data_IF_157705327126
#
_entry.id   IF_157705327126
#
_cell.length_a   1.000
_cell.length_b   1.000
_cell.length_c   1.000
_cell.angle_alpha   90.00
_cell.angle_beta   90.00
_cell.angle_gamma   90.00
#
_symmetry.space_group_name_H-M   'P 1'
#
loop_
_entity.id
_entity.type
_entity.pdbx_description
1 polymer ?
#
# COMPACT_ATOMS: atom_id res chain seq x y z
N UNK A 1 -31.95 -13.04 -21.27
CA UNK A 1 -30.95 -11.79 -20.34
C UNK A 1 -30.55 -12.66 -19.17
N UNK A 2 -29.13 -13.23 -19.06
CA UNK A 2 -28.66 -14.35 -17.41
C UNK A 2 -28.14 -13.05 -17.08
N UNK A 3 -28.57 -12.59 -15.79
CA UNK A 3 -27.35 -11.58 -14.74
C UNK A 3 -26.42 -12.40 -14.15
N UNK A 4 -25.04 -12.14 -14.53
CA UNK A 4 -24.47 -12.78 -14.03
C UNK A 4 -24.32 -12.11 -12.45
N UNK A 5 -24.34 -13.17 -11.75
CA UNK A 5 -24.26 -13.07 -9.71
C UNK A 5 -23.36 -12.87 -9.78
N UNK A 6 -22.24 -11.84 -9.08
CA UNK A 6 -20.68 -11.89 -9.08
C UNK A 6 -20.83 -12.74 -7.68
N UNK A 7 -20.61 -13.49 -7.57
CA UNK A 7 -20.19 -14.36 -6.30
C UNK A 7 -19.25 -13.78 -5.36
N UNK A 8 -19.32 -12.94 -4.71
CA UNK A 8 -17.95 -12.10 -3.97
C UNK A 8 -17.79 -13.70 -2.65
N UNK A 9 -17.10 -14.15 -3.38
CA UNK A 9 -15.99 -15.02 -2.59
C UNK A 9 -15.29 -14.39 -2.19
N UNK A 10 -15.26 -14.33 -0.89
CA UNK A 10 -14.47 -13.52 0.03
C UNK A 10 -14.82 -13.03 1.14
N UNK A 11 -16.22 -13.00 1.87
CA UNK A 11 -16.92 -12.10 2.77
C UNK A 11 -16.56 -12.40 4.42
N UNK A 12 -15.82 -13.64 4.46
CA UNK A 12 -15.29 -14.38 5.51
C UNK A 12 -14.20 -14.24 5.78
N UNK A 13 -12.90 -14.14 4.85
CA UNK A 13 -12.02 -14.58 4.78
C UNK A 13 -11.07 -13.36 5.32
N UNK A 14 -11.25 -12.22 4.57
CA UNK A 14 -10.84 -10.62 4.82
C UNK A 14 -11.48 -10.60 7.00
N UNK A 15 -12.58 -10.98 6.98
CA UNK A 15 -13.03 -10.89 8.40
C UNK A 15 -12.09 -11.51 9.29
N UNK A 16 -11.53 -13.05 9.02
CA UNK A 16 -10.81 -13.49 10.19
C UNK A 16 -9.46 -13.37 9.44
N UNK A 17 -8.91 -12.57 8.28
CA UNK A 17 -7.39 -11.89 8.41
C UNK A 17 -7.48 -10.58 8.91
N UNK A 18 -8.61 -10.07 9.12
CA UNK A 18 -8.94 -8.88 9.79
C UNK A 18 -8.85 -8.76 11.42
N UNK A 19 -9.75 -10.25 11.95
CA UNK A 19 -9.53 -10.93 13.12
C UNK A 19 -8.46 -11.00 13.61
N UNK A 20 -7.13 -11.40 13.02
CA UNK A 20 -5.83 -11.70 13.27
C UNK A 20 -5.26 -10.21 13.30
N UNK A 21 -5.71 -9.47 12.50
CA UNK A 21 -4.54 -7.91 12.06
C UNK A 21 -4.97 -7.06 13.03
N UNK A 22 -5.88 -7.11 13.08
CA UNK A 22 -6.98 -5.58 14.25
C UNK A 22 -7.78 -5.89 15.14
N UNK A 23 -8.42 -7.57 15.01
CA UNK A 23 -8.94 -7.82 15.98
C UNK A 23 -9.06 -9.00 17.22
N UNK A 24 -7.57 -9.26 16.57
CA UNK A 24 -7.25 -10.17 17.52
C UNK A 24 -6.32 -9.95 18.75
N UNK A 25 -6.87 -8.67 19.32
CA UNK A 25 -6.85 -8.28 20.40
C UNK A 25 -7.33 -8.60 21.71
N UNK A 26 -6.66 -9.40 22.73
CA UNK A 26 -6.94 -9.52 23.68
C UNK A 26 -7.39 -7.82 24.17
N UNK A 27 -8.39 -7.34 24.95
CA UNK A 27 -8.74 -6.31 25.13
C UNK A 27 -7.39 -5.76 26.57
N UNK A 28 -7.09 -5.50 26.01
CA UNK A 28 -5.57 -4.86 26.77
C UNK A 28 -5.70 -4.51 28.00
N UNK A 29 -5.21 -4.77 29.06
CA UNK A 29 -5.27 -4.78 30.26
C UNK A 29 -5.05 -3.29 30.58
N UNK A 30 -5.44 -2.19 31.62
CA UNK A 30 -4.98 -0.85 31.81
C UNK A 30 -3.08 -0.96 31.70
N UNK A 31 -2.62 -1.86 32.56
CA UNK A 31 -1.29 -1.92 32.84
C UNK A 31 -0.72 -2.38 31.09
N UNK A 32 -0.83 -2.63 30.23
CA UNK A 32 -0.69 -3.53 29.03
C UNK A 32 -0.78 -2.00 28.36
N UNK A 33 -1.96 -1.26 28.03
CA UNK A 33 -1.84 0.02 27.27
C UNK A 33 -1.38 1.60 28.11
N UNK A 34 -0.59 1.07 29.34
CA UNK A 34 0.51 1.88 29.84
C UNK A 34 1.67 1.84 30.21
N UNK A 35 2.26 0.61 29.54
CA UNK A 35 3.23 0.02 29.00
C UNK A 35 3.53 0.39 26.97
N UNK A 36 2.32 -0.38 26.63
CA UNK A 36 2.66 0.53 25.11
C UNK A 36 2.59 2.00 25.54
N UNK A 37 2.00 3.00 26.19
CA UNK A 37 2.41 4.44 26.41
C UNK A 37 3.96 5.05 26.48
N UNK A 38 4.26 4.01 27.21
CA UNK A 38 5.62 3.90 28.19
C UNK A 38 6.59 4.10 26.89
N UNK A 39 6.60 2.85 26.37
CA UNK A 39 7.71 2.47 24.97
C UNK A 39 7.39 3.50 23.93
N UNK A 40 5.96 4.05 23.55
CA UNK A 40 5.85 4.50 22.68
C UNK A 40 6.39 6.24 22.78
N UNK A 41 6.46 6.63 24.46
CA UNK A 41 6.65 8.24 24.80
C UNK A 41 8.59 8.14 24.62
N UNK A 42 9.01 6.87 24.77
CA UNK A 42 10.37 6.70 24.80
C UNK A 42 11.12 7.12 23.11
N UNK A 43 10.20 5.91 22.29
CA UNK A 43 10.95 6.03 21.06
C UNK A 43 9.91 7.35 20.50
N UNK A 44 9.26 8.22 20.66
CA UNK A 44 8.92 9.48 20.12
C UNK A 44 10.27 10.72 20.70
N UNK A 45 10.69 10.39 21.91
CA UNK A 45 12.13 11.16 22.43
C UNK A 45 13.10 10.63 21.99
N UNK A 46 13.00 9.36 21.27
CA UNK A 46 14.68 9.44 20.65
C UNK A 46 14.42 9.96 19.17
N UNK A 47 13.15 9.60 18.63
CA UNK A 47 12.84 10.28 17.02
C UNK A 47 13.23 11.99 17.25
N UNK A 48 12.73 12.43 18.33
CA UNK A 48 13.15 13.92 18.28
C UNK A 48 14.38 14.20 18.29
N UNK A 49 15.29 13.16 19.47
CA UNK A 49 16.68 13.51 19.72
C UNK A 49 17.38 13.03 18.01
N UNK A 50 16.83 11.87 17.33
CA UNK A 50 17.17 11.82 15.96
C UNK A 50 16.70 12.68 14.85
N UNK A 51 16.03 13.29 15.26
CA UNK A 51 15.35 14.45 14.16
C UNK A 51 16.55 16.04 14.70
N UNK A 52 16.86 15.92 15.67
CA UNK A 52 17.28 17.28 16.11
C UNK A 52 19.10 17.27 15.70
N UNK A 53 19.70 15.74 15.70
CA UNK A 53 20.83 15.22 15.46
C UNK A 53 21.17 14.75 13.51
N UNK A 54 19.65 16.00 13.16
CA UNK A 54 19.87 15.10 11.66
C UNK A 54 20.15 13.58 10.81
N UNK A 55 19.51 12.67 11.90
CA UNK A 55 20.36 11.42 11.63
C UNK A 55 19.31 10.61 10.81
N UNK A 56 18.82 10.88 9.72
CA UNK A 56 17.80 10.42 9.16
C UNK A 56 17.44 9.23 8.76
N UNK A 57 18.20 8.02 8.14
CA UNK A 57 18.33 6.63 8.69
C UNK A 57 17.84 6.11 9.85
N UNK A 58 17.82 6.53 11.08
CA UNK A 58 17.77 6.39 12.49
C UNK A 58 16.48 6.76 12.89
N UNK A 59 16.36 8.61 12.23
CA UNK A 59 14.99 8.88 12.16
C UNK A 59 13.93 7.73 11.55
N UNK A 60 13.60 7.59 10.38
CA UNK A 60 13.56 6.72 10.02
C UNK A 60 13.03 5.78 10.35
N UNK A 61 13.52 4.58 10.43
CA UNK A 61 13.47 3.62 11.42
C UNK A 61 12.98 3.84 13.05
N UNK A 62 12.56 4.69 13.50
CA UNK A 62 12.39 5.25 14.98
C UNK A 62 10.66 5.56 14.42
N UNK A 63 10.76 6.42 12.99
CA UNK A 63 9.30 6.43 12.79
C UNK A 63 8.61 5.40 12.63
N UNK A 64 8.55 4.27 12.11
CA UNK A 64 8.27 3.40 11.66
C UNK A 64 7.80 2.71 12.71
N UNK A 65 8.88 2.29 13.98
CA UNK A 65 9.24 1.40 15.03
C UNK A 65 7.75 2.25 16.04
N UNK A 66 7.90 3.51 15.61
CA UNK A 66 6.70 4.05 17.05
C UNK A 66 5.65 4.06 16.15
N UNK A 67 5.01 4.32 14.92
CA UNK A 67 3.78 3.92 14.40
C UNK A 67 3.48 2.56 14.70
N UNK A 68 4.25 1.33 14.96
CA UNK A 68 4.12 -0.03 15.20
C UNK A 68 3.76 -0.23 16.38
N UNK A 69 4.29 0.60 17.16
CA UNK A 69 4.11 0.74 18.63
C UNK A 69 2.43 1.14 19.04
N UNK A 70 2.20 2.70 18.44
CA UNK A 70 1.38 3.48 18.88
C UNK A 70 -0.24 2.07 17.92
N UNK A 71 0.03 1.52 16.87
CA UNK A 71 -0.88 0.48 16.24
C UNK A 71 -1.18 -0.50 17.42
N UNK A 72 -0.48 -0.61 18.32
CA UNK A 72 -0.24 -1.82 20.09
C UNK A 72 -1.59 -0.97 20.14
N UNK A 73 -1.60 -0.02 20.93
CA UNK A 73 -2.72 0.77 21.39
C UNK A 73 -4.28 1.01 20.48
N UNK A 74 -5.45 0.74 21.34
CA UNK A 74 -6.35 1.99 20.73
C UNK A 74 -5.87 3.44 20.87
N UNK A 75 -6.86 3.97 19.30
CA UNK A 75 -6.65 5.68 18.95
C UNK A 75 -7.05 6.26 20.37
N UNK A 76 -7.68 6.15 21.20
CA UNK A 76 -8.45 6.78 21.52
C UNK A 76 -7.10 7.26 23.14
N UNK A 77 -6.45 5.96 23.32
CA UNK A 77 -5.41 6.09 24.17
C UNK A 77 -4.09 6.45 23.88
N UNK A 78 -3.97 6.64 22.60
CA UNK A 78 -2.82 7.03 22.04
C UNK A 78 -2.93 8.02 21.29
N UNK A 79 -4.04 8.95 21.17
CA UNK A 79 -4.36 10.08 20.37
C UNK A 79 -3.15 11.23 20.24
N UNK A 80 -2.47 11.70 21.49
CA UNK A 80 -1.67 12.49 21.59
C UNK A 80 -0.40 12.07 20.96
N UNK A 81 0.00 10.70 20.95
CA UNK A 81 1.36 10.36 20.07
C UNK A 81 1.07 10.02 19.39
N UNK A 82 -0.31 9.82 18.26
CA UNK A 82 -0.20 9.72 16.79
C UNK A 82 -0.54 11.26 16.32
N UNK A 83 -0.69 12.28 17.03
CA UNK A 83 -1.25 13.27 16.55
C UNK A 83 1.11 14.37 16.46
N UNK A 84 1.47 14.06 17.52
CA UNK A 84 2.86 14.11 17.29
C UNK A 84 4.03 13.13 16.12
N UNK A 85 3.40 12.08 16.05
CA UNK A 85 3.89 11.21 14.79
C UNK A 85 3.35 11.79 13.09
N UNK A 86 2.07 12.35 13.37
CA UNK A 86 2.34 12.97 12.21
C UNK A 86 2.60 14.48 12.22
N UNK A 87 3.27 14.79 13.19
CA UNK A 87 4.15 16.55 12.70
C UNK A 87 5.47 15.83 12.30
N UNK A 88 6.07 14.86 12.94
CA UNK A 88 7.02 13.86 12.61
C UNK A 88 7.20 13.63 11.17
N UNK A 89 6.30 13.32 10.28
CA UNK A 89 5.72 12.92 9.19
C UNK A 89 5.83 13.99 8.45
N UNK A 90 5.40 15.38 8.92
CA UNK A 90 5.74 16.30 8.02
C UNK A 90 6.98 16.78 7.84
N UNK A 91 7.97 17.00 9.11
CA UNK A 91 9.56 17.12 9.27
C UNK A 91 10.08 16.30 8.34
N UNK A 92 10.14 14.63 8.38
CA UNK A 92 10.81 14.01 7.70
C UNK A 92 10.47 13.85 5.80
N UNK A 93 9.19 14.40 5.63
CA UNK A 93 8.65 14.52 4.74
C UNK A 93 9.14 15.83 4.06
N UNK A 94 9.38 17.01 4.91
CA UNK A 94 10.02 18.15 4.17
C UNK A 94 11.29 18.84 3.15
N UNK A 95 11.51 19.56 2.54
CA UNK A 95 12.72 19.22 1.77
C UNK A 95 13.87 19.11 2.16
N UNK A 96 14.27 20.36 3.23
CA UNK A 96 15.30 20.23 3.62
C UNK A 96 15.52 18.84 4.26
N UNK A 97 14.66 18.14 4.92
CA UNK A 97 15.17 16.76 5.22
C UNK A 97 15.70 15.77 3.93
N UNK A 98 14.99 16.35 2.75
CA UNK A 98 15.23 15.75 1.83
C UNK A 98 16.64 15.75 1.08
N UNK A 99 16.88 17.30 1.23
CA UNK A 99 18.26 17.42 0.97
C UNK A 99 19.42 17.17 1.89
N UNK A 100 19.40 16.79 3.30
CA UNK A 100 19.93 16.36 4.22
C UNK A 100 20.65 14.31 3.68
N UNK A 101 19.00 13.60 3.39
CA UNK A 101 19.17 12.63 3.17
C UNK A 101 20.08 12.48 1.10
N UNK A 102 19.64 13.26 0.77
CA UNK A 102 20.58 13.14 -0.55
C UNK A 102 22.21 14.01 -0.19
N UNK A 103 22.86 14.41 1.44
CA UNK A 103 23.88 15.11 1.70
C UNK A 103 24.37 13.65 1.67
N UNK A 104 23.70 12.88 2.58
CA UNK A 104 24.30 11.60 3.98
C UNK A 104 24.73 10.70 2.40
N UNK A 105 23.89 10.22 1.86
CA UNK A 105 24.05 9.68 0.95
C UNK A 105 25.25 9.78 -0.17
N UNK A 106 25.51 10.81 -0.69
CA UNK A 106 26.76 11.51 -0.89
C UNK A 106 27.74 11.05 -0.33
N UNK A 107 27.69 11.46 1.57
CA UNK A 107 28.84 11.35 1.98
C UNK A 107 29.21 10.10 2.52
N UNK A 108 28.15 8.99 2.47
CA UNK A 108 28.10 8.03 2.83
C UNK A 108 28.82 6.67 1.47
N UNK A 109 28.88 7.48 0.45
CA UNK A 109 29.66 7.02 -0.77
C UNK A 109 30.97 7.47 -0.77
N UNK A 110 31.86 8.37 -0.11
CA UNK A 110 32.82 8.84 -0.04
C UNK A 110 33.69 8.00 1.00
N UNK A 111 33.31 7.21 1.95
CA UNK A 111 33.71 6.62 3.17
C UNK A 111 34.67 5.37 2.76
N UNK A 112 33.99 4.78 1.35
CA UNK A 112 34.55 3.52 1.09
C UNK A 112 35.92 3.14 0.21
N UNK A 113 36.40 4.32 0.07
CA UNK A 113 38.01 4.23 -1.16
C UNK A 113 39.37 4.04 0.37
N UNK A 114 39.63 3.16 1.04
CA UNK A 114 40.84 2.52 1.79
C UNK A 114 40.72 1.20 0.97
N UNK A 115 42.11 1.08 0.26
CA UNK A 115 42.86 0.20 0.22
C UNK A 115 42.61 -1.12 -0.49
N UNK A 116 42.87 -1.35 -1.61
CA UNK A 116 43.70 -2.75 -2.30
C UNK A 116 45.24 -2.68 -2.46
N UNK A 117 45.35 -3.74 -1.69
CA UNK A 117 46.46 -4.30 -1.50
C UNK A 117 46.95 -4.41 -2.57
N UNK A 118 48.24 -3.81 -3.54
CA UNK A 118 48.80 -3.90 -4.95
C UNK A 118 49.29 -5.30 -4.70
N UNK A 119 49.18 -6.37 -5.57
CA UNK A 119 49.66 -7.20 -5.43
C UNK A 119 50.63 -7.22 -6.61
N UNK A 120 51.94 -7.16 -6.60
CA UNK A 120 52.91 -6.90 -7.41
C UNK A 120 52.61 -8.15 -8.34
N UNK A 121 53.07 -8.40 -9.79
CA UNK A 121 53.38 -9.21 -10.55
C UNK A 121 54.08 -8.83 -11.54
N UNK A 122 55.62 -9.91 -10.97
CA UNK A 122 56.73 -9.24 -11.76
C UNK A 122 56.49 -10.20 -13.19
N UNK A 123 56.81 -9.72 -14.13
CA UNK A 123 56.98 -10.00 -15.84
C UNK A 123 58.11 -11.62 -15.86
N UNK A 124 57.64 -12.22 -16.49
CA UNK A 124 58.52 -13.44 -17.29
C UNK A 124 58.32 -13.89 -18.13
N UNK A 125 58.76 -12.74 -19.57
CA UNK A 125 59.65 -13.26 -20.50
C UNK A 125 59.08 -14.71 -21.73
N UNK A 126 58.69 -14.42 -23.07
CA UNK A 126 58.31 -15.16 -23.94
C UNK A 126 59.76 -15.65 -24.28
N UNK A 127 59.85 -17.15 -24.57
CA UNK A 127 59.59 -17.48 -26.77
C UNK A 127 59.09 -18.52 -26.76
N UNK A 128 58.18 -18.21 -28.26
CA UNK A 128 58.27 -18.15 -29.58
C UNK A 128 59.40 -19.37 -30.22
N UNK A 129 58.23 -20.16 -31.11
CA UNK A 129 58.68 -20.88 -31.94
C UNK A 129 57.48 -21.61 -32.96
N UNK A 130 57.10 -20.76 -33.99
CA UNK A 130 56.12 -21.30 -35.12
C UNK A 130 57.20 -22.63 -36.11
N UNK A 131 56.49 -23.64 -37.04
CA UNK A 131 55.69 -23.46 -37.89
C UNK A 131 55.10 -24.54 -38.56
N UNK A 132 54.13 -23.52 -39.03
CA UNK A 132 53.04 -24.67 -39.99
C UNK A 132 53.96 -25.38 -40.97
N UNK A 133 53.24 -26.13 -41.79
CA UNK A 133 52.76 -25.68 -43.45
C UNK A 133 51.85 -27.13 -43.49
N UNK A 134 50.36 -26.60 -43.76
CA UNK A 134 49.82 -26.94 -45.36
C UNK A 134 49.71 -28.15 -46.11
N UNK A 135 47.85 -27.63 -46.48
CA UNK A 135 47.37 -28.28 -47.59
C UNK A 135 46.22 -29.45 -47.48
N UNK A 136 45.46 -28.88 -48.56
CA UNK A 136 44.18 -29.34 -49.08
C UNK A 136 42.80 -29.78 -48.88
N UNK A 137 41.86 -28.87 -48.82
CA UNK A 137 40.84 -29.10 -50.02
C UNK A 137 40.46 -30.35 -50.44
N UNK A 138 39.32 -30.63 -50.02
CA UNK A 138 38.28 -30.49 -51.39
C UNK A 138 36.54 -30.31 -51.25
N UNK A 139 36.45 -29.49 -52.17
CA UNK A 139 35.27 -29.01 -52.54
C UNK A 139 34.30 -30.08 -52.81
N UNK A 140 32.58 -29.92 -53.04
CA UNK A 140 31.97 -30.00 -54.05
C UNK A 140 30.52 -31.26 -54.08
N UNK A 141 29.79 -30.59 -53.52
CA UNK A 141 28.17 -30.75 -54.07
C UNK A 141 27.49 -32.15 -54.49
N UNK A 142 26.41 -32.74 -54.06
CA UNK A 142 25.27 -32.34 -55.09
C UNK A 142 23.45 -31.92 -54.49
N UNK A 143 23.23 -31.10 -55.28
CA UNK A 143 21.87 -30.47 -55.45
C UNK A 143 20.83 -30.75 -56.84
N UNK A 144 20.13 -31.02 -56.48
CA UNK A 144 18.84 -31.09 -57.91
C UNK A 144 18.43 -32.49 -58.44
N UNK A 145 17.37 -32.39 -58.11
CA UNK A 145 16.09 -32.13 -59.67
C UNK A 145 14.86 -32.80 -58.48
N UNK A 146 13.90 -31.79 -58.25
CA UNK A 146 12.98 -31.26 -60.11
C UNK A 146 11.99 -32.15 -60.08
N UNK A 147 10.58 -31.96 -60.10
CA UNK A 147 9.05 -31.69 -60.80
C UNK A 147 8.32 -31.49 -59.95
N UNK A 148 8.04 -30.17 -60.39
CA UNK A 148 6.18 -30.28 -60.47
C UNK A 148 5.67 -29.70 -62.11
N UNK A 149 4.48 -29.18 -62.61
CA UNK A 149 3.41 -28.74 -61.98
C UNK A 149 2.25 -29.50 -62.16
N UNK A 150 0.20 -28.86 -61.50
CA UNK A 150 0.08 -27.71 -62.22
C UNK A 150 -1.05 -27.97 -61.61
N UNK A 151 -1.70 -26.72 -60.43
CA UNK A 151 -2.87 -26.20 -60.73
C UNK A 151 -4.62 -27.02 -60.15
N UNK A 152 -5.48 -26.39 -60.17
CA UNK A 152 -5.63 -24.98 -58.62
C UNK A 152 -6.84 -24.57 -57.84
N UNK A 153 -7.31 -24.00 -57.08
CA UNK A 153 -7.28 -23.54 -55.46
C UNK A 153 -8.88 -23.71 -55.18
N UNK A 154 -8.72 -23.68 -53.73
CA UNK A 154 -9.75 -22.58 -52.86
C UNK A 154 -9.58 -22.65 -51.38
N UNK A 155 -9.26 -21.53 -50.98
CA UNK A 155 -9.48 -20.42 -49.94
C UNK A 155 -8.88 -21.24 -48.30
N UNK A 156 -8.14 -19.81 -48.15
CA UNK A 156 -7.38 -19.81 -46.74
C UNK A 156 -8.07 -19.61 -45.69
N UNK A 157 -7.87 -19.86 -44.45
CA UNK A 157 -8.00 -19.43 -43.08
C UNK A 157 -6.36 -19.51 -42.79
N UNK A 158 -5.73 -18.94 -42.02
CA UNK A 158 -4.45 -18.60 -41.23
C UNK A 158 -4.73 -18.88 -39.71
N UNK A 159 -4.79 -20.28 -39.07
CA UNK A 159 -4.64 -20.30 -37.81
C UNK A 159 -3.26 -19.37 -37.04
N UNK A 160 -3.84 -18.01 -36.73
CA UNK A 160 -2.44 -17.09 -36.08
C UNK A 160 -2.65 -17.74 -34.29
N UNK A 161 -0.91 -18.52 -33.64
CA UNK A 161 -1.42 -18.69 -32.40
C UNK A 161 -1.09 -17.35 -31.57
N UNK A 162 -2.40 -16.91 -31.12
CA UNK A 162 -2.23 -15.53 -30.33
C UNK A 162 -2.47 -15.90 -28.70
N UNK A 163 -0.88 -16.07 -28.42
CA UNK A 163 -0.51 -15.91 -26.97
C UNK A 163 -0.98 -14.81 -26.48
N UNK A 164 -2.66 -14.81 -25.82
CA UNK A 164 -2.89 -14.25 -24.72
C UNK A 164 -2.52 -14.69 -23.52
N UNK A 165 -1.37 -14.04 -23.15
CA UNK A 165 -0.60 -14.10 -21.81
C UNK A 165 -2.15 -13.00 -21.08
N UNK A 166 -3.02 -13.16 -20.32
CA UNK A 166 -3.62 -12.75 -19.38
C UNK A 166 -3.32 -12.26 -18.49
N UNK A 167 -2.77 -10.55 -18.55
CA UNK A 167 -2.14 -10.10 -17.41
C UNK A 167 -2.91 -10.33 -16.23
N UNK A 168 -2.72 -11.23 -15.56
CA UNK A 168 -2.98 -11.15 -13.84
C UNK A 168 -2.28 -9.58 -13.49
N UNK A 169 -3.56 -8.80 -13.36
CA UNK A 169 -3.40 -7.80 -12.64
C UNK A 169 -2.84 -8.06 -11.23
N UNK A 170 -1.66 -7.64 -10.92
CA UNK A 170 -1.16 -7.98 -9.47
C UNK A 170 -2.21 -7.29 -8.30
N UNK A 171 -3.15 -7.90 -7.91
CA UNK A 171 -3.98 -6.87 -6.63
C UNK A 171 -2.52 -6.95 -5.62
N UNK A 172 -2.67 -5.54 -5.30
CA UNK A 172 -1.19 -5.28 -4.56
C UNK A 172 -1.76 -5.98 -2.82
N UNK A 173 -0.27 -6.18 -2.84
CA UNK A 173 0.14 -7.13 -1.46
C UNK A 173 -0.55 -6.37 -0.56
N UNK A 174 -1.43 -7.32 1.06
CA UNK A 174 -1.83 -6.92 1.82
C UNK A 174 -0.65 -6.29 3.00
N UNK A 175 -1.23 -5.19 3.26
CA UNK A 175 -0.20 -3.64 4.13
C UNK A 175 -0.52 -4.11 5.70
N UNK A 176 0.80 -3.96 6.41
CA UNK A 176 1.05 -4.48 7.84
C UNK A 176 0.04 -3.31 8.38
N UNK A 177 -0.43 -3.63 9.92
CA UNK A 177 -1.00 -3.29 10.74
C UNK A 177 -0.77 -1.27 10.83
N UNK A 178 0.44 -1.40 10.94
CA UNK A 178 1.30 0.28 11.70
C UNK A 178 0.96 0.67 10.07
N UNK A 179 1.36 0.40 8.74
CA UNK A 179 1.11 1.23 7.79
C UNK A 179 -0.73 2.21 7.50
N UNK A 180 -1.70 0.37 7.44
CA UNK A 180 -2.78 0.71 7.49
C UNK A 180 -3.52 1.79 8.66
N UNK A 181 -3.06 1.82 9.96
CA UNK A 181 -2.88 3.14 10.28
C UNK A 181 -2.87 4.41 10.21
N UNK A 182 -1.65 4.32 9.82
CA UNK A 182 -1.32 5.96 9.27
C UNK A 182 -1.69 6.51 8.09
N UNK A 183 -2.55 5.70 7.04
CA UNK A 183 -3.52 5.73 5.87
C UNK A 183 -4.49 6.04 6.70
N UNK A 184 -5.39 5.56 7.84
CA UNK A 184 -6.54 5.94 8.26
C UNK A 184 -6.59 7.10 8.76
N UNK A 185 -5.37 7.67 9.50
CA UNK A 185 -4.79 8.98 9.93
C UNK A 185 -5.14 10.08 9.10
N UNK A 186 -4.33 9.62 8.05
CA UNK A 186 -4.19 11.18 7.01
C UNK A 186 -5.53 10.61 6.54
N UNK A 187 -6.37 10.05 6.06
CA UNK A 187 -8.11 9.76 5.51
C UNK A 187 -8.79 10.11 6.22
N UNK A 188 -8.69 10.34 7.43
CA UNK A 188 -9.99 11.27 8.10
C UNK A 188 -9.80 12.35 8.14
N UNK A 189 -9.13 13.21 7.32
CA UNK A 189 -8.99 14.99 7.69
C UNK A 189 -10.05 15.11 6.17
N UNK A 190 -9.27 14.03 5.45
CA UNK A 190 -10.25 14.30 4.09
C UNK A 190 -11.99 14.16 4.16
N UNK A 191 -11.94 12.96 4.77
CA UNK A 191 -13.72 12.68 5.22
C UNK A 191 -14.43 14.06 6.06
N UNK A 192 -13.19 14.10 6.68
CA UNK A 192 -14.14 15.16 7.77
C UNK A 192 -14.44 16.78 6.83
N UNK A 193 -13.46 16.71 5.31
CA UNK A 193 -13.47 18.06 5.14
C UNK A 193 -14.79 17.66 4.27
N UNK A 194 -15.01 16.58 3.67
CA UNK A 194 -15.74 16.16 2.85
C UNK A 194 -17.29 16.24 3.41
N UNK A 195 -17.29 15.92 4.74
CA UNK A 195 -18.32 15.45 5.43
C UNK A 195 -18.92 17.20 5.33
N UNK A 196 -18.06 18.61 5.76
CA UNK A 196 -18.01 19.86 5.75
C UNK A 196 -18.67 20.76 4.36
N UNK A 197 -18.21 20.04 3.46
CA UNK A 197 -18.54 20.25 2.00
C UNK A 197 -20.03 19.05 1.64
N UNK A 198 -20.83 18.56 2.78
CA UNK A 198 -21.97 18.02 2.29
C UNK A 198 -21.74 16.91 1.49
N UNK A 199 -20.89 16.42 0.93
CA UNK A 199 -20.60 15.68 -0.14
C UNK A 199 -20.04 13.82 -0.15
N UNK A 200 -19.74 13.24 -1.24
CA UNK A 200 -19.61 12.18 -1.19
C UNK A 200 -17.94 11.78 -1.83
N UNK A 201 -16.92 10.74 -1.63
CA UNK A 201 -15.62 10.42 -2.31
C UNK A 201 -15.88 9.06 -2.51
N UNK A 202 -15.18 8.80 -3.91
CA UNK A 202 -14.76 7.99 -4.08
C UNK A 202 -12.96 7.31 -3.91
N UNK A 203 -12.76 6.18 -3.61
CA UNK A 203 -11.21 5.92 -3.56
C UNK A 203 -10.70 6.57 -4.71
N UNK A 204 -10.65 6.69 -5.80
CA UNK A 204 -9.86 7.46 -6.77
C UNK A 204 -9.82 8.89 -6.71
N UNK A 205 -10.90 9.85 -6.19
CA UNK A 205 -10.68 11.06 -5.90
C UNK A 205 -10.19 11.27 -4.91
N UNK A 206 -10.17 10.59 -3.63
CA UNK A 206 -9.49 10.39 -2.61
C UNK A 206 -7.93 10.60 -3.05
N UNK A 207 -7.64 9.48 -3.73
CA UNK A 207 -6.16 9.30 -4.33
C UNK A 207 -5.24 10.43 -4.75
N UNK A 208 -6.51 11.25 -5.09
CA UNK A 208 -6.67 12.81 -6.25
C UNK A 208 -5.79 13.63 -4.85
N UNK A 209 -6.53 13.63 -4.03
CA UNK A 209 -6.06 14.32 -2.80
C UNK A 209 -5.33 14.40 -2.08
N UNK A 210 -4.87 12.86 -1.79
CA UNK A 210 -3.65 12.19 -1.36
C UNK A 210 -2.49 12.09 -1.98
N UNK A 211 -1.80 12.64 -3.21
CA UNK A 211 -0.77 11.92 -3.52
C UNK A 211 0.09 11.05 -3.21
N UNK A 212 0.22 11.07 -2.07
CA UNK A 212 1.41 9.75 -1.40
C UNK A 212 0.44 8.51 -1.05
N UNK A 213 -1.00 8.23 -1.15
CA UNK A 213 -2.12 7.20 -1.23
C UNK A 213 -1.89 6.00 -1.56
N UNK A 214 -0.93 5.14 -1.17
CA UNK A 214 -0.88 3.56 -2.09
C UNK A 214 -2.15 3.10 -2.55
N UNK A 215 -2.53 2.47 -3.75
CA UNK A 215 -3.13 2.05 -4.27
C UNK A 215 -3.19 0.32 -3.45
N UNK A 216 -4.63 0.59 -2.42
CA UNK A 216 -5.00 -0.53 -1.54
C UNK A 216 -5.60 -1.93 -1.81
N UNK A 217 -5.28 -2.53 -1.36
CA UNK A 217 -6.37 -3.74 -1.50
C UNK A 217 -7.61 -3.42 -1.28
N UNK A 218 -8.40 -4.54 -1.41
CA UNK A 218 -9.88 -3.97 -1.43
C UNK A 218 -10.41 -4.15 0.51
N UNK A 219 -9.57 -5.20 0.85
CA UNK A 219 -9.60 -5.72 2.54
C UNK A 219 -9.01 -4.83 2.99
N UNK A 220 -7.78 -3.97 2.51
CA UNK A 220 -7.16 -3.04 3.08
C UNK A 220 -8.00 -1.62 2.87
N UNK A 221 -8.53 -1.53 2.20
CA UNK A 221 -9.59 -0.29 1.62
C UNK A 221 -10.81 -0.51 2.75
N UNK A 222 -11.59 -1.61 3.54
CA UNK A 222 -12.37 -1.84 4.25
C UNK A 222 -11.77 -1.89 5.42
N UNK A 223 -10.46 -2.40 5.80
CA UNK A 223 -9.93 -1.85 7.17
C UNK A 223 -9.55 -0.69 7.21
N UNK A 224 -9.34 0.33 6.75
CA UNK A 224 -8.68 1.60 6.60
C UNK A 224 -10.41 2.28 7.14
N UNK A 225 -11.16 2.25 6.33
CA UNK A 225 -12.67 3.01 6.91
C UNK A 225 -13.09 2.19 8.20
N UNK A 226 -12.40 1.06 8.66
CA UNK A 226 -13.03 0.76 9.86
C UNK A 226 -12.22 1.17 10.95
N UNK A 227 -10.95 1.64 10.55
CA UNK A 227 -10.27 2.76 11.98
C UNK A 227 -10.32 3.59 11.48
N UNK A 228 -10.69 4.62 10.68
CA UNK A 228 -11.19 6.07 10.59
C UNK A 228 -11.97 6.13 11.84
N UNK A 229 -13.21 4.89 12.09
CA UNK A 229 -13.97 5.37 12.62
C UNK A 229 -14.48 4.53 14.06
N UNK A 230 -13.22 3.93 14.22
CA UNK A 230 -12.75 3.58 15.75
C UNK A 230 -12.67 4.32 16.84
N UNK A 231 -11.68 5.81 16.31
CA UNK A 231 -11.66 6.66 17.61
C UNK A 231 -13.31 7.43 17.81
N UNK A 232 -14.32 7.02 17.26
CA UNK A 232 -15.80 7.83 17.26
C UNK A 232 -15.95 8.35 18.63
N UNK A 233 -16.29 8.88 19.23
CA UNK A 233 -17.10 9.27 20.60
C UNK A 233 -18.59 7.96 20.20
N UNK A 234 -19.20 7.72 21.41
CA UNK A 234 -20.20 6.95 21.27
C UNK A 234 -21.24 8.02 21.22
N UNK A 235 -22.34 7.52 19.97
CA UNK A 235 -23.15 8.59 19.60
C UNK A 235 -22.57 9.45 17.80
N UNK A 236 -21.25 9.72 17.59
CA UNK A 236 -20.74 10.11 16.17
C UNK A 236 -21.09 8.86 15.15
N UNK A 237 -21.71 10.09 14.14
CA UNK A 237 -22.24 8.72 13.07
C UNK A 237 -20.71 8.72 12.34
N UNK A 238 -20.86 7.68 11.69
CA UNK A 238 -19.47 7.45 10.70
C UNK A 238 -19.22 7.54 9.40
N UNK A 239 -17.96 8.51 9.48
CA UNK A 239 -17.15 9.29 8.60
C UNK A 239 -17.35 8.25 7.28
N UNK A 240 -16.97 6.84 7.48
CA UNK A 240 -16.91 5.85 6.24
C UNK A 240 -17.76 5.75 5.49
N UNK A 241 -18.53 6.08 5.86
CA UNK A 241 -20.42 6.23 5.49
C UNK A 241 -20.04 6.75 4.09
N UNK A 242 -19.31 8.07 3.85
CA UNK A 242 -19.25 9.46 2.78
C UNK A 242 -18.36 8.74 1.75
N UNK A 243 -17.43 6.96 1.71
CA UNK A 243 -17.05 6.80 0.96
C UNK A 243 -17.93 5.96 -0.02
N UNK A 244 -18.01 6.02 -1.23
CA UNK A 244 -19.18 5.82 -2.26
C UNK A 244 -18.50 4.85 -3.32
N UNK A 245 -18.97 3.75 -4.14
CA UNK A 245 -18.39 3.10 -5.12
C UNK A 245 -19.41 3.96 -6.16
N UNK A 246 -18.72 4.62 -7.09
CA UNK A 246 -18.77 5.19 -8.55
C UNK A 246 -19.43 6.58 -8.20
N UNK A 247 -20.94 6.43 -8.46
CA UNK A 247 -21.91 7.58 -8.78
C UNK A 247 -22.65 7.51 -7.16
N UNK A 248 -21.92 7.96 -6.01
CA UNK A 248 -22.73 7.87 -4.76
C UNK A 248 -23.05 6.77 -3.93
N UNK A 249 -23.10 5.36 -5.19
CA UNK A 249 -23.95 4.18 -4.26
C UNK A 249 -22.88 4.15 -3.35
N UNK A 250 -23.76 3.45 -2.48
CA UNK A 250 -23.00 2.89 -1.04
C UNK A 250 -22.63 1.87 -1.02
N UNK A 251 -20.94 2.23 -0.21
CA UNK A 251 -19.87 1.06 -0.28
C UNK A 251 -20.67 -0.60 -0.21
N UNK A 252 -20.11 -1.44 -0.68
CA UNK A 252 -20.48 -2.59 -0.66
C UNK A 252 -20.32 -3.05 1.06
N UNK A 253 -19.45 -3.18 1.53
CA UNK A 253 -18.63 -3.32 2.72
C UNK A 253 -19.35 -2.43 3.73
N UNK A 254 -20.03 -1.47 3.36
CA UNK A 254 -20.45 -0.54 4.56
C UNK A 254 -21.49 -1.51 5.33
N UNK A 255 -22.11 -2.11 5.53
CA UNK A 255 -23.25 -2.71 6.62
C UNK A 255 -22.18 -4.01 7.37
N UNK A 256 -21.11 -4.92 6.73
CA UNK A 256 -19.78 -5.37 7.45
C UNK A 256 -19.17 -4.43 8.52
N UNK A 257 -19.01 -3.20 8.21
CA UNK A 257 -17.94 -2.08 8.77
C UNK A 257 -18.87 -1.18 9.70
N UNK A 258 -20.44 -1.15 9.45
CA UNK A 258 -20.83 -0.71 10.21
C UNK A 258 -21.56 -1.69 11.28
N UNK A 259 -21.61 -2.43 11.41
CA UNK A 259 -21.95 -3.91 12.41
C UNK A 259 -20.36 -3.82 13.41
N UNK A 260 -19.47 -3.64 12.69
CA UNK A 260 -17.86 -4.21 13.79
C UNK A 260 -18.08 -2.95 14.01
N UNK A 261 -18.27 -1.57 13.92
CA UNK A 261 -18.55 -0.65 14.46
C UNK A 261 -19.75 -0.18 15.92
N UNK A 262 -20.56 -1.53 15.47
CA UNK A 262 -22.37 -1.49 16.64
C UNK A 262 -23.11 -0.84 16.12
N UNK A 263 -23.33 -0.79 14.69
CA UNK A 263 -24.33 0.04 14.06
C UNK A 263 -25.17 -0.87 13.40
N UNK A 264 -26.38 -0.91 13.82
CA UNK A 264 -27.43 -2.04 13.21
C UNK A 264 -27.89 -1.14 12.06
N UNK A 265 -27.43 -2.06 10.67
CA UNK A 265 -27.66 -1.91 9.60
C UNK A 265 -28.94 -2.66 8.86
N UNK A 266 -29.64 -3.57 9.31
CA UNK A 266 -30.85 -4.35 8.79
C UNK A 266 -30.25 -5.75 8.74
N UNK A 267 -30.89 -6.47 7.80
CA UNK A 267 -30.66 -7.66 6.99
C UNK A 267 -30.86 -7.45 5.89
N UNK A 268 -31.76 -6.41 5.13
CA UNK A 268 -32.09 -6.21 3.58
C UNK A 268 -31.23 -5.06 2.86
N UNK A 269 -31.19 -5.35 1.96
CA UNK A 269 -30.67 -4.57 0.83
C UNK A 269 -31.12 -3.31 1.22
N UNK A 270 -32.65 -2.60 1.00
CA UNK A 270 -32.85 -1.10 1.08
C UNK A 270 -32.87 -1.23 2.64
N UNK A 271 -33.18 -1.90 3.89
CA UNK A 271 -32.68 -1.62 5.13
C UNK A 271 -31.39 -0.98 5.08
N UNK A 272 -30.24 -1.33 4.36
CA UNK A 272 -29.08 -1.57 4.42
C UNK A 272 -28.30 0.06 3.79
N UNK A 273 -29.59 -0.05 2.80
CA UNK A 273 -29.22 1.38 1.89
C UNK A 273 -29.60 2.32 2.94
N UNK A 274 -30.97 2.25 3.31
CA UNK A 274 -31.61 3.44 4.17
C UNK A 274 -30.63 3.88 5.08
N UNK A 275 -30.10 3.16 5.74
CA UNK A 275 -29.42 3.16 7.59
C UNK A 275 -27.42 3.79 6.57
N UNK A 276 -27.58 3.22 5.91
CA UNK A 276 -26.37 4.14 5.17
C UNK A 276 -27.15 5.66 4.57
N UNK A 277 -28.03 6.40 3.94
CA UNK A 277 -28.35 7.38 3.88
C UNK A 277 -28.35 8.34 5.02
N UNK A 278 -28.85 7.14 6.31
CA UNK A 278 -29.34 7.95 7.06
C UNK A 278 -28.42 8.84 8.30
N UNK A 279 -26.98 7.47 7.60
CA UNK A 279 -25.87 7.99 8.50
C UNK A 279 -24.75 9.30 7.99
N UNK A 280 -25.03 8.99 6.44
CA UNK A 280 -24.68 10.04 5.58
C UNK A 280 -25.35 11.56 5.90
N UNK A 281 -26.86 11.59 6.72
CA UNK A 281 -27.49 12.63 6.56
C UNK A 281 -26.98 13.39 7.64
N UNK A 282 -26.38 12.01 8.75
CA UNK A 282 -25.92 12.57 10.06
C UNK A 282 -24.65 13.24 10.21
N UNK A 283 -23.83 12.57 9.34
CA UNK A 283 -22.72 13.62 9.05
C UNK A 283 -22.73 14.43 8.54
N UNK A 284 -23.49 14.66 7.38
CA UNK A 284 -23.57 16.23 7.11
C UNK A 284 -24.32 17.34 8.21
N UNK A 285 -25.12 16.97 8.83
CA UNK A 285 -25.60 17.72 10.19
C UNK A 285 -24.49 17.82 11.37
N UNK A 286 -23.95 17.00 11.64
CA UNK A 286 -23.03 17.16 12.44
C UNK A 286 -22.00 17.70 12.24
N UNK A 287 -21.05 18.16 11.35
CA UNK A 287 -20.01 18.24 10.75
C UNK A 287 -20.51 20.00 10.09
N UNK A 288 -21.81 20.01 10.18
CA UNK A 288 -21.97 21.73 9.65
C UNK A 288 -22.16 22.74 10.86
N UNK A 289 -21.50 22.52 11.46
CA UNK A 289 -21.28 23.67 12.59
C UNK A 289 -19.72 23.54 13.48
N UNK A 290 -19.08 22.54 12.89
CA UNK A 290 -17.74 22.46 13.57
C UNK A 290 -16.48 23.01 12.54
N UNK A 291 -15.67 23.92 13.04
CA UNK A 291 -14.60 24.53 12.37
C UNK A 291 -13.43 23.73 12.64
#
# INVERSE_FOLDING_TARGET
MSNGRVRLSGGSAWQTDFRRRTTGRPVLSPMEIATVRRTLNGTLTELQRAVDAHSVAKAADLYEVAWHQASQAPPSETREQRARLKVFKEVLASRSWREEERRQAAQGGSARAVTHPSRHVVPAVRPAAEPLPDRREEVWSSDAATSGPTVRPSKAAPCVPGTQAVGRAESPELLPAGRLWEIATDVRPVLEQTARARSTISWPAMRKRLPVFPRLHRDDESVVLWLVDEDRQKGEPLLSVLVTVGDRQMHPRFPQIAEQLGLSVGRTPDEQRSAWSYEVLKVYQHWRHRH
#
